data_IF_869651851091
#
_entry.id   IF_869651851091
#
_cell.length_a   1.000
_cell.length_b   1.000
_cell.length_c   1.000
_cell.angle_alpha   90.00
_cell.angle_beta   90.00
_cell.angle_gamma   90.00
#
_symmetry.space_group_name_H-M   'P 1'
#
loop_
_entity.id
_entity.type
_entity.pdbx_description
1 polymer ?
#
# COMPACT_ATOMS: atom_id res chain seq x y z
N UNK A 1 5.02 -13.64 -11.22
CA UNK A 1 4.66 -11.97 -11.00
C UNK A 1 3.66 -12.19 -10.07
N UNK A 2 4.17 -11.65 -8.50
CA UNK A 2 2.91 -10.89 -7.43
C UNK A 2 2.42 -10.00 -7.86
N UNK A 3 0.95 -9.99 -8.56
CA UNK A 3 0.15 -9.10 -8.77
C UNK A 3 0.06 -8.30 -7.63
N UNK A 4 0.60 -6.78 -7.76
CA UNK A 4 0.55 -6.37 -6.55
C UNK A 4 -0.25 -4.98 -6.67
N UNK A 5 -1.05 -4.81 -8.08
CA UNK A 5 -2.12 -3.91 -8.28
C UNK A 5 -3.29 -4.13 -7.80
N UNK A 6 -3.25 -5.84 -7.33
CA UNK A 6 -4.63 -5.84 -6.56
C UNK A 6 -4.94 -6.28 -5.26
N UNK A 7 -3.67 -5.36 -4.59
CA UNK A 7 -3.44 -5.73 -3.11
C UNK A 7 -3.44 -4.46 -2.23
N UNK A 8 -3.27 -4.55 -1.04
CA UNK A 8 -3.11 -3.27 -0.12
C UNK A 8 -2.35 -4.26 1.45
N UNK A 9 -2.36 -3.11 2.21
CA UNK A 9 -1.51 -3.50 3.05
C UNK A 9 -2.14 -4.75 4.24
N UNK A 10 -3.39 -4.37 4.27
CA UNK A 10 -4.38 -5.95 4.50
C UNK A 10 -3.80 -7.06 4.12
N UNK A 11 -3.12 -7.09 3.25
CA UNK A 11 -2.83 -8.29 2.29
C UNK A 11 -1.78 -9.08 3.42
N UNK A 12 -1.41 -8.19 4.24
CA UNK A 12 0.22 -8.30 4.45
C UNK A 12 0.48 -8.51 5.88
N UNK A 13 -0.47 -7.90 6.59
CA UNK A 13 -0.78 -7.88 8.11
C UNK A 13 -1.88 -7.13 8.53
N UNK A 14 -2.66 -8.08 9.13
CA UNK A 14 -4.18 -7.89 10.04
C UNK A 14 -3.96 -7.41 11.51
N UNK A 15 -2.45 -6.95 11.78
CA UNK A 15 -1.71 -6.22 13.05
C UNK A 15 -2.64 -5.34 13.33
N UNK A 16 -3.27 -4.80 14.10
CA UNK A 16 -4.33 -3.50 14.33
C UNK A 16 -3.10 -2.36 14.86
N UNK A 17 -1.58 -3.04 15.42
CA UNK A 17 -0.84 -1.80 15.72
C UNK A 17 -0.32 -1.50 14.81
N UNK A 18 0.22 -2.34 14.02
CA UNK A 18 1.07 -1.92 12.35
C UNK A 18 -0.03 -0.89 11.68
N UNK A 19 -1.38 -1.51 11.45
CA UNK A 19 -1.82 -1.13 10.43
C UNK A 19 -2.64 0.83 11.14
N UNK A 20 -2.40 0.77 12.58
CA UNK A 20 -2.65 2.00 12.92
C UNK A 20 -1.58 2.70 12.57
N UNK A 21 0.19 2.24 12.73
CA UNK A 21 1.41 3.19 12.70
C UNK A 21 1.28 3.69 11.28
N UNK A 22 0.29 3.05 10.09
CA UNK A 22 0.22 3.63 8.58
C UNK A 22 -0.89 3.93 8.55
N UNK A 23 -1.64 4.66 9.32
CA UNK A 23 -2.68 5.30 9.53
C UNK A 23 -3.92 4.58 8.37
N UNK A 24 -4.09 3.05 8.50
CA UNK A 24 -5.04 2.42 8.08
C UNK A 24 -5.74 1.95 9.36
N UNK A 25 -7.33 1.91 9.14
CA UNK A 25 -7.94 1.48 10.02
C UNK A 25 -8.56 0.24 9.57
N UNK A 26 -8.58 -1.06 10.54
CA UNK A 26 -9.75 -2.15 10.59
C UNK A 26 -11.13 -1.83 10.34
N UNK A 27 -11.77 -1.32 10.79
CA UNK A 27 -13.04 -0.87 10.62
C UNK A 27 -13.26 0.28 9.18
N UNK A 28 -12.80 0.81 8.43
CA UNK A 28 -12.69 1.03 7.18
C UNK A 28 -12.75 0.03 6.17
N UNK A 29 -11.52 -0.80 6.47
CA UNK A 29 -11.00 -1.60 5.29
C UNK A 29 -11.81 -2.31 3.91
N UNK A 30 -13.36 -2.47 4.00
CA UNK A 30 -13.51 -3.09 3.11
C UNK A 30 -14.03 -1.74 2.16
N UNK A 31 -14.23 -0.70 2.57
CA UNK A 31 -14.50 1.18 2.20
C UNK A 31 -13.05 1.19 1.22
N UNK A 32 -11.74 0.73 2.12
CA UNK A 32 -10.93 1.20 1.38
C UNK A 32 -10.58 -0.01 0.18
N UNK A 33 -10.76 -0.82 0.43
CA UNK A 33 -10.66 -1.79 -0.75
C UNK A 33 -11.13 -1.38 -2.19
N UNK A 34 -12.53 -1.13 -1.94
CA UNK A 34 -13.80 -1.25 -2.65
C UNK A 34 -13.65 0.35 -3.46
N UNK A 35 -12.97 1.35 -3.07
CA UNK A 35 -13.32 2.77 -2.88
C UNK A 35 -11.82 3.64 -2.93
N UNK A 36 -10.58 2.92 -1.98
CA UNK A 36 -9.47 3.70 -2.55
C UNK A 36 -8.75 4.14 -4.11
N UNK A 37 -8.12 4.60 -4.59
CA UNK A 37 -7.98 4.79 -5.78
C UNK A 37 -6.97 3.52 -5.99
N UNK A 38 -6.03 3.14 -7.04
CA UNK A 38 -5.15 2.44 -6.96
C UNK A 38 -3.72 2.85 -7.07
N UNK A 39 -3.23 4.63 -6.68
CA UNK A 39 -2.13 4.81 -5.86
C UNK A 39 -2.32 4.51 -4.40
N UNK A 40 -3.31 5.31 -4.16
CA UNK A 40 -3.41 4.94 -2.74
C UNK A 40 -3.39 3.58 -2.30
N UNK A 41 -3.96 2.65 -2.87
CA UNK A 41 -3.58 1.36 -2.37
C UNK A 41 -2.00 0.76 -2.39
N UNK A 42 -1.79 1.58 -3.46
CA UNK A 42 0.43 1.41 -3.72
C UNK A 42 0.78 2.03 -2.18
N UNK A 43 0.43 2.93 -2.03
CA UNK A 43 0.91 3.62 -0.85
C UNK A 43 1.03 2.81 0.43
N UNK A 44 -0.43 2.05 0.66
CA UNK A 44 -0.33 1.61 2.07
C UNK A 44 0.47 0.37 1.72
N UNK A 45 0.86 -0.53 0.97
CA UNK A 45 1.82 -0.96 0.66
C UNK A 45 3.31 -1.14 0.92
N UNK A 46 3.63 -0.06 0.59
CA UNK A 46 4.11 1.11 0.52
C UNK A 46 5.13 1.91 1.94
N UNK A 47 4.18 1.88 2.70
CA UNK A 47 3.93 1.93 4.07
C UNK A 47 4.30 1.00 5.30
N UNK A 48 3.47 0.06 4.80
CA UNK A 48 3.78 -1.10 5.54
C UNK A 48 5.13 -1.74 5.10
N UNK A 49 5.88 -1.79 4.23
CA UNK A 49 7.12 -2.55 3.65
C UNK A 49 8.14 -1.49 4.47
N UNK A 50 7.94 -0.12 4.31
CA UNK A 50 8.87 0.65 5.37
C UNK A 50 8.89 0.74 6.70
N UNK A 51 7.20 0.48 7.22
CA UNK A 51 7.41 0.52 8.77
C UNK A 51 8.35 -1.19 9.01
N UNK A 52 7.95 -2.06 8.35
CA UNK A 52 8.67 -3.38 8.69
C UNK A 52 10.32 -3.45 8.20
N UNK A 53 10.92 -2.39 7.12
CA UNK A 53 12.11 -2.57 6.61
C UNK A 53 11.87 -3.45 5.71
N UNK A 54 10.83 -3.98 4.80
CA UNK A 54 11.40 -4.54 3.67
C UNK A 54 11.76 -4.06 2.29
N UNK A 55 13.09 -3.94 1.95
CA UNK A 55 13.54 -3.26 0.81
C UNK A 55 12.94 -3.99 -0.64
N UNK A 56 12.95 -5.46 -0.32
CA UNK A 56 12.22 -5.46 -1.70
C UNK A 56 11.14 -5.80 -1.81
N UNK A 57 10.42 -5.04 -1.08
CA UNK A 57 8.74 -4.97 -1.25
C UNK A 57 8.68 -3.87 -1.37
N UNK A 58 9.50 -2.38 -1.23
CA UNK A 58 9.55 -1.43 -1.20
C UNK A 58 10.05 -1.05 -3.01
N UNK A 59 10.68 -1.85 -2.93
CA UNK A 59 11.53 -2.00 -4.82
C UNK A 59 10.36 -2.09 -5.61
N UNK A 60 10.09 -3.37 -5.36
CA UNK A 60 8.71 -3.59 -6.18
C UNK A 60 7.64 -3.28 -5.93
N UNK A 61 7.37 -2.61 -5.11
CA UNK A 61 5.88 -1.47 -5.23
C UNK A 61 6.11 0.25 -6.46
N UNK A 62 7.70 0.46 -5.88
CA UNK A 62 8.25 1.42 -6.75
C UNK A 62 8.47 0.97 -7.98
N UNK A 63 8.79 -0.06 -8.42
CA UNK A 63 9.04 -0.21 -9.41
C UNK A 63 7.50 -0.47 -10.55
N UNK A 64 6.45 -1.57 -10.23
CA UNK A 64 4.68 -1.50 -10.51
C UNK A 64 4.27 -0.38 -10.71
N UNK A 65 4.52 0.57 -9.62
CA UNK A 65 3.20 1.88 -9.63
C UNK A 65 4.30 2.86 -10.31
N UNK A 66 5.62 3.18 -10.76
CA UNK A 66 6.29 4.24 -10.99
C UNK A 66 5.63 5.18 -11.65
N UNK A 67 5.13 4.77 -13.02
CA UNK A 67 3.63 5.76 -13.59
C UNK A 67 2.70 6.57 -12.48
N UNK A 68 2.43 5.83 -12.17
CA UNK A 68 1.35 6.63 -11.23
C UNK A 68 1.81 7.35 -9.78
N UNK A 69 3.01 6.95 -9.50
CA UNK A 69 3.49 7.78 -8.79
C UNK A 69 4.22 9.02 -8.99
N UNK A 70 5.16 8.44 -10.45
CA UNK A 70 5.61 9.96 -11.30
C UNK A 70 4.40 11.02 -11.35
N UNK A 71 3.17 10.55 -11.64
CA UNK A 71 2.23 11.33 -11.98
C UNK A 71 1.58 12.32 -11.11
N UNK A 72 1.46 11.19 -9.97
CA UNK A 72 1.03 11.89 -8.37
C UNK A 72 1.53 12.89 -8.11
N UNK A 73 2.99 13.32 -8.45
CA UNK A 73 4.15 14.19 -7.64
C UNK A 73 3.99 15.05 -8.86
N UNK A 74 3.84 14.91 -9.54
CA UNK A 74 3.87 16.00 -11.08
C UNK A 74 2.76 16.65 -10.96
N UNK A 75 1.76 16.78 -10.16
CA UNK A 75 0.33 17.15 -10.16
C UNK A 75 0.68 18.41 -9.32
#
# INVERSE_FOLDING_TARGET
>A
MNDLRNKTAFDFTDDPEILKAIDLDIDDKENFINFALPVAKAFSILDYAEYIGDKQLISAVAKEFEKEFSEFFNE
#
